data_IF_091396235069
#
_entry.id   IF_091396235069
#
_cell.length_a   1.000
_cell.length_b   1.000
_cell.length_c   1.000
_cell.angle_alpha   90.00
_cell.angle_beta   90.00
_cell.angle_gamma   90.00
#
_symmetry.space_group_name_H-M   'P 1'
#
loop_
_entity.id
_entity.type
_entity.pdbx_description
1 polymer ?
#
# COMPACT_ATOMS: atom_id res chain seq x y z
N UNK A 1 1.39 19.26 -10.89
CA UNK A 1 2.50 19.96 -10.62
C UNK A 1 3.26 18.69 -10.16
N UNK A 2 4.17 17.60 -10.88
CA UNK A 2 4.49 16.36 -11.13
C UNK A 2 6.15 16.80 -10.17
N UNK A 3 6.23 16.10 -9.08
CA UNK A 3 7.44 16.49 -8.11
C UNK A 3 8.60 16.63 -9.42
N UNK A 4 9.69 17.61 -9.52
CA UNK A 4 10.65 17.03 -10.27
C UNK A 4 11.66 16.61 -9.92
N UNK A 5 12.30 15.27 -11.10
CA UNK A 5 12.75 14.09 -10.50
C UNK A 5 14.21 14.39 -10.19
N UNK A 6 14.73 14.06 -8.90
CA UNK A 6 16.26 14.17 -8.28
C UNK A 6 17.02 13.51 -9.17
N UNK A 7 18.38 13.66 -9.82
CA UNK A 7 19.08 13.05 -10.77
C UNK A 7 20.49 12.33 -10.31
N UNK A 8 21.12 13.42 -9.52
CA UNK A 8 22.08 14.29 -8.84
C UNK A 8 22.73 13.41 -7.79
N UNK A 9 23.40 12.86 -7.64
CA UNK A 9 23.63 12.26 -6.01
C UNK A 9 25.30 13.04 -5.27
N UNK A 10 24.94 13.11 -3.99
CA UNK A 10 26.07 13.71 -3.33
C UNK A 10 26.69 12.85 -2.76
N UNK A 11 28.23 11.95 -2.52
CA UNK A 11 28.33 11.33 -1.59
C UNK A 11 29.75 12.24 -0.74
N UNK A 12 29.72 11.68 0.60
CA UNK A 12 30.39 12.56 1.83
C UNK A 12 30.97 11.47 2.38
N UNK A 13 32.27 11.53 2.60
CA UNK A 13 32.91 10.59 3.44
C UNK A 13 32.99 11.63 5.02
N UNK A 14 32.97 10.77 6.01
CA UNK A 14 32.54 10.33 7.58
C UNK A 14 33.10 9.85 8.12
N UNK A 15 33.77 10.33 9.40
CA UNK A 15 33.85 9.31 10.04
C UNK A 15 33.08 8.67 11.33
N UNK A 16 33.10 8.02 11.97
CA UNK A 16 31.94 7.05 12.62
C UNK A 16 31.32 7.73 13.57
N UNK A 17 31.94 8.79 14.63
CA UNK A 17 31.32 9.77 15.29
C UNK A 17 30.37 10.75 14.54
N UNK A 18 31.17 11.35 13.42
CA UNK A 18 30.31 12.13 12.42
C UNK A 18 29.08 11.43 11.84
N UNK A 19 28.81 9.95 11.57
CA UNK A 19 27.62 9.47 11.48
C UNK A 19 27.05 9.58 12.17
N UNK A 20 27.23 9.54 13.56
CA UNK A 20 26.29 9.31 14.81
C UNK A 20 25.90 10.15 15.24
N UNK A 21 26.48 11.61 14.96
CA UNK A 21 26.08 12.45 15.53
C UNK A 21 25.13 13.02 14.15
N UNK A 22 25.28 12.42 12.73
CA UNK A 22 24.44 13.43 11.80
C UNK A 22 23.27 12.51 11.80
N UNK A 23 23.21 10.96 13.00
CA UNK A 23 21.67 10.02 12.94
C UNK A 23 21.22 10.76 13.92
N UNK A 24 21.90 11.51 15.12
CA UNK A 24 21.37 12.07 16.52
C UNK A 24 20.55 12.90 16.06
N UNK A 25 21.42 14.25 15.00
CA UNK A 25 20.39 15.42 14.58
C UNK A 25 19.04 14.85 13.45
N UNK A 26 19.34 14.17 12.77
CA UNK A 26 18.12 13.88 12.48
C UNK A 26 17.16 12.99 12.57
N UNK A 27 17.40 12.69 14.11
CA UNK A 27 16.06 12.18 15.31
C UNK A 27 15.22 11.41 14.27
N UNK A 28 14.03 11.34 13.89
CA UNK A 28 13.13 10.49 13.95
C UNK A 28 13.09 10.16 11.97
N UNK A 29 13.36 11.61 11.53
CA UNK A 29 13.44 11.93 9.59
C UNK A 29 14.55 11.44 9.47
N UNK A 30 14.05 10.87 8.05
CA UNK A 30 15.33 10.22 7.14
C UNK A 30 15.98 11.23 7.12
N UNK A 31 17.72 10.87 7.53
CA UNK A 31 18.98 11.86 7.54
C UNK A 31 19.15 12.70 5.89
N UNK A 32 18.67 12.13 5.17
CA UNK A 32 18.51 12.73 3.64
C UNK A 32 17.42 13.68 3.27
N UNK A 33 16.20 13.49 3.74
CA UNK A 33 15.01 14.31 4.12
C UNK A 33 15.51 15.52 4.73
N UNK A 34 15.93 14.88 6.12
CA UNK A 34 16.78 16.27 7.23
C UNK A 34 17.55 17.39 6.44
N UNK A 35 18.56 16.42 5.62
CA UNK A 35 20.04 17.25 5.29
C UNK A 35 19.41 17.86 4.45
N UNK A 36 18.43 17.93 3.44
CA UNK A 36 17.62 18.50 2.60
C UNK A 36 16.60 20.36 3.12
N UNK A 37 16.04 19.72 4.40
CA UNK A 37 15.20 20.79 5.13
C UNK A 37 16.70 21.86 5.56
N UNK A 38 17.63 21.00 6.21
CA UNK A 38 18.83 21.58 6.72
C UNK A 38 19.47 22.56 5.52
N UNK A 39 20.16 21.84 4.51
CA UNK A 39 21.46 22.52 3.89
C UNK A 39 20.53 23.44 2.42
N UNK A 40 19.43 23.06 2.50
CA UNK A 40 18.50 23.61 1.19
C UNK A 40 17.31 24.50 1.28
N UNK A 41 16.96 24.49 2.91
CA UNK A 41 16.19 25.88 3.22
C UNK A 41 14.54 24.99 2.91
N UNK A 42 14.58 24.04 2.18
CA UNK A 42 13.73 23.23 1.97
C UNK A 42 12.55 22.57 3.19
N UNK A 43 12.09 23.67 3.76
CA UNK A 43 10.96 22.99 4.58
C UNK A 43 10.01 22.50 4.27
N UNK A 44 9.89 21.06 4.30
CA UNK A 44 8.38 20.26 3.81
C UNK A 44 8.58 20.04 2.20
N UNK A 45 9.52 18.90 2.18
CA UNK A 45 9.34 17.70 1.33
C UNK A 45 8.27 17.15 1.82
N UNK A 46 6.56 17.35 1.98
CA UNK A 46 5.81 16.70 2.34
C UNK A 46 5.03 16.01 1.31
N UNK A 47 6.05 14.93 0.87
CA UNK A 47 5.94 13.82 -0.29
C UNK A 47 5.62 12.15 0.10
N UNK A 48 5.44 12.68 1.59
CA UNK A 48 5.52 11.27 2.18
C UNK A 48 4.80 11.55 3.79
N UNK A 49 3.88 11.95 4.17
CA UNK A 49 2.91 12.06 5.47
C UNK A 49 2.67 10.88 4.54
N UNK A 50 2.80 9.68 5.19
CA UNK A 50 2.19 8.38 4.76
C UNK A 50 0.89 8.85 5.69
N UNK A 51 -0.50 8.29 5.02
CA UNK A 51 -1.44 9.00 5.33
C UNK A 51 -1.56 7.96 6.69
N UNK A 52 -1.87 8.21 7.31
CA UNK A 52 -2.43 7.50 8.66
C UNK A 52 -3.46 6.29 7.83
N UNK A 53 -3.22 4.91 8.59
CA UNK A 53 -3.76 3.85 7.86
C UNK A 53 -4.56 4.09 8.73
N UNK A 54 -5.95 4.34 8.00
CA UNK A 54 -7.26 4.31 8.65
C UNK A 54 -7.13 3.26 10.06
N UNK A 55 -7.67 4.15 11.09
CA UNK A 55 -7.83 2.81 12.09
C UNK A 55 -9.06 2.25 12.12
N UNK A 56 -8.81 1.04 11.33
CA UNK A 56 -9.70 -0.10 11.10
C UNK A 56 -9.19 -0.86 12.13
N UNK A 57 -10.02 -1.83 12.49
CA UNK A 57 -9.74 -3.16 13.65
C UNK A 57 -8.71 -4.13 12.66
N UNK A 58 -7.04 -4.33 13.38
CA UNK A 58 -6.57 -4.88 12.59
C UNK A 58 -7.02 -6.37 11.99
N UNK A 59 -7.84 -6.67 12.66
CA UNK A 59 -8.50 -7.99 12.72
C UNK A 59 -9.28 -7.98 11.29
N UNK A 60 -10.31 -7.20 11.15
CA UNK A 60 -10.88 -7.02 10.10
C UNK A 60 -9.74 -6.94 8.82
N UNK A 61 -8.65 -6.31 8.97
CA UNK A 61 -7.95 -6.03 7.96
C UNK A 61 -6.96 -7.16 7.54
N UNK A 62 -7.43 -8.14 8.28
CA UNK A 62 -6.16 -9.39 8.24
C UNK A 62 -7.50 -10.29 7.44
N UNK A 63 -8.54 -10.56 7.69
CA UNK A 63 -9.55 -10.98 6.80
C UNK A 63 -9.73 -10.64 5.73
N UNK A 64 -9.82 -9.33 5.38
CA UNK A 64 -9.90 -8.75 4.11
C UNK A 64 -8.70 -8.61 3.48
N UNK A 65 -7.29 -8.74 3.60
CA UNK A 65 -6.01 -9.52 2.78
C UNK A 65 -6.06 -10.67 2.75
N UNK A 66 -6.78 -11.76 3.58
CA UNK A 66 -7.11 -13.13 3.60
C UNK A 66 -7.82 -13.39 2.14
N UNK A 67 -9.32 -12.74 2.04
CA UNK A 67 -10.48 -12.47 0.91
C UNK A 67 -9.29 -12.13 -0.40
N UNK A 68 -8.66 -11.37 0.08
CA UNK A 68 -7.72 -10.75 -1.11
C UNK A 68 -6.79 -11.63 -1.87
N UNK A 69 -6.13 -12.14 -1.29
CA UNK A 69 -5.61 -12.86 -1.10
C UNK A 69 -6.25 -14.50 -1.83
N UNK A 70 -7.29 -14.98 -1.44
CA UNK A 70 -7.63 -16.20 -1.89
C UNK A 70 -8.37 -15.74 -3.75
N UNK A 71 -8.85 -14.42 -3.88
CA UNK A 71 -9.39 -13.52 -4.98
C UNK A 71 -8.63 -14.29 -5.73
N UNK A 72 -7.26 -13.21 -5.73
CA UNK A 72 -5.69 -13.58 -6.54
C UNK A 72 -5.45 -15.10 -6.87
N UNK A 73 -5.17 -15.57 -6.08
CA UNK A 73 -4.87 -17.69 -6.55
C UNK A 73 -5.99 -18.10 -7.34
N UNK A 74 -7.27 -17.68 -7.36
CA UNK A 74 -7.97 -17.81 -8.48
C UNK A 74 -7.51 -17.32 -9.58
N UNK A 75 -7.83 -15.87 -9.38
CA UNK A 75 -7.35 -15.04 -10.87
C UNK A 75 -6.18 -15.75 -11.77
N UNK A 76 -4.77 -16.20 -10.84
CA UNK A 76 -3.89 -16.11 -10.86
C UNK A 76 -4.14 -17.90 -12.22
N UNK A 77 -4.96 -18.82 -11.38
CA UNK A 77 -5.50 -20.17 -11.82
C UNK A 77 -5.73 -20.02 -13.10
N UNK A 78 -6.77 -19.07 -13.04
CA UNK A 78 -7.66 -19.17 -14.10
C UNK A 78 -6.65 -18.50 -15.24
N UNK A 79 -5.50 -17.46 -15.02
CA UNK A 79 -5.02 -16.95 -16.63
C UNK A 79 -3.52 -18.09 -16.28
N UNK A 80 -3.80 -18.80 -16.07
CA UNK A 80 -2.05 -19.75 -16.13
C UNK A 80 -2.72 -20.23 -17.15
N UNK A 81 -3.19 -20.31 -17.77
CA UNK A 81 -3.65 -21.46 -19.37
C UNK A 81 -3.47 -22.77 -18.64
N UNK A 82 -3.72 -23.57 -17.50
CA UNK A 82 -3.76 -24.23 -17.29
C UNK A 82 -4.93 -25.25 -17.65
N UNK A 83 -6.39 -24.14 -17.10
CA UNK A 83 -7.48 -24.80 -16.98
C UNK A 83 -8.10 -24.53 -18.57
N UNK A 84 -9.22 -26.04 -18.80
CA UNK A 84 -10.18 -25.53 -19.97
C UNK A 84 -10.85 -24.47 -20.10
N UNK A 85 -11.23 -24.57 -21.21
CA UNK A 85 -12.31 -22.89 -21.60
C UNK A 85 -13.84 -23.41 -20.01
N UNK A 86 -14.10 -24.45 -20.52
CA UNK A 86 -15.01 -24.97 -19.64
C UNK A 86 -15.02 -24.72 -17.88
N UNK A 87 -13.69 -25.33 -17.30
CA UNK A 87 -13.32 -25.23 -16.05
C UNK A 87 -13.20 -23.77 -15.56
N UNK A 88 -12.83 -22.90 -16.69
CA UNK A 88 -12.82 -21.25 -16.51
C UNK A 88 -14.22 -20.50 -16.06
N UNK A 89 -14.87 -20.84 -17.27
CA UNK A 89 -16.48 -20.38 -17.29
C UNK A 89 -17.04 -20.98 -15.75
N UNK A 90 -16.95 -22.21 -15.39
CA UNK A 90 -17.57 -22.93 -14.35
C UNK A 90 -17.30 -22.03 -13.30
N UNK A 91 -15.53 -21.56 -12.99
CA UNK A 91 -15.32 -20.73 -11.92
C UNK A 91 -16.07 -19.22 -11.74
N UNK A 92 -15.39 -18.90 -13.26
CA UNK A 92 -16.35 -17.20 -13.48
C UNK A 92 -17.80 -17.37 -13.17
N UNK A 93 -18.75 -18.38 -13.29
CA UNK A 93 -20.07 -18.32 -12.75
C UNK A 93 -20.02 -18.39 -11.49
N UNK A 94 -19.68 -19.15 -10.56
CA UNK A 94 -19.34 -19.10 -9.50
C UNK A 94 -19.21 -18.02 -8.37
N UNK A 95 -18.06 -17.17 -9.13
CA UNK A 95 -17.55 -15.61 -8.86
C UNK A 95 -19.02 -15.24 -9.23
N UNK A 96 -19.51 -14.95 -10.41
CA UNK A 96 -20.44 -14.27 -10.19
C UNK A 96 -21.66 -14.20 -9.10
N UNK A 97 -22.01 -15.83 -8.88
CA UNK A 97 -22.99 -15.68 -8.29
C UNK A 97 -22.64 -15.22 -6.49
N UNK A 98 -21.53 -15.45 -5.99
CA UNK A 98 -21.17 -14.89 -5.24
C UNK A 98 -20.81 -13.48 -4.83
N UNK A 99 -20.73 -12.84 -6.02
CA UNK A 99 -20.66 -11.15 -6.23
C UNK A 99 -22.75 -10.86 -6.00
N UNK A 100 -23.44 -11.68 -6.81
CA UNK A 100 -24.33 -11.24 -6.62
C UNK A 100 -24.89 -11.73 -5.04
N UNK A 101 -24.91 -12.95 -4.26
CA UNK A 101 -25.00 -13.05 -3.28
C UNK A 101 -24.78 -12.11 -2.59
N UNK A 102 -23.60 -11.72 -2.48
CA UNK A 102 -22.96 -10.23 -1.78
C UNK A 102 -23.85 -8.71 -1.82
N UNK A 103 -23.35 -8.58 -3.24
CA UNK A 103 -24.79 -7.32 -3.52
C UNK A 103 -26.36 -7.66 -3.12
N UNK A 104 -26.74 -8.59 -2.94
CA UNK A 104 -27.99 -9.22 -2.19
C UNK A 104 -28.45 -8.46 -0.57
N UNK A 105 -27.28 -8.81 0.45
CA UNK A 105 -26.59 -8.75 1.59
C UNK A 105 -26.41 -7.21 1.81
N UNK A 106 -25.60 -6.71 1.13
CA UNK A 106 -24.78 -5.19 1.03
C UNK A 106 -26.24 -4.43 0.90
N UNK A 107 -27.52 -4.63 0.56
CA UNK A 107 -28.32 -3.44 0.34
C UNK A 107 -28.65 -3.27 1.74
N UNK A 108 -28.79 -1.70 2.35
CA UNK A 108 -28.94 -1.39 3.23
C UNK A 108 -30.40 -1.56 3.73
N UNK A 109 -30.51 -2.41 4.73
CA UNK A 109 -32.03 -2.12 5.74
C UNK A 109 -32.22 -0.91 5.85
N UNK A 110 -33.21 -0.66 4.56
CA UNK A 110 -33.91 0.45 4.71
C UNK A 110 -35.27 0.06 5.82
N UNK A 111 -35.52 0.39 6.79
CA UNK A 111 -36.39 -0.05 7.71
C UNK A 111 -35.85 -0.77 8.57
N UNK A 112 -35.82 -0.59 10.26
CA UNK A 112 -36.87 -0.60 10.92
C UNK A 112 -36.31 0.45 12.36
N UNK A 113 -37.38 1.77 12.51
CA UNK A 113 -37.86 2.43 13.21
C UNK A 113 -36.40 2.76 14.41
#
# INVERSE_FOLDING_TARGET
MTPTKRERVIKIRVTADELVRLKGLSGDERLAEWMRSKCLGNDKAAGRRRTPVPKADPALLRQIAGIGNNLNQVARRVNSGEWGAVERVQVIAVLMAMERALQAISVPSTEVT
#
